data_IF_993238332072
#
_entry.id   IF_993238332072
#
_cell.length_a   1.000
_cell.length_b   1.000
_cell.length_c   1.000
_cell.angle_alpha   90.00
_cell.angle_beta   90.00
_cell.angle_gamma   90.00
#
_symmetry.space_group_name_H-M   'P 1'
#
loop_
_entity.id
_entity.type
_entity.pdbx_description
1 polymer ?
#
# COMPACT_ATOMS: atom_id res chain seq x y z
N UNK A 1 -22.76 -28.73 2.35
CA UNK A 1 -23.12 -27.16 1.54
C UNK A 1 -23.25 -26.15 1.94
N UNK A 2 -21.90 -25.42 1.37
CA UNK A 2 -21.91 -23.82 2.13
C UNK A 2 -22.62 -22.80 1.82
N UNK A 3 -23.39 -21.88 2.27
CA UNK A 3 -24.21 -20.96 1.54
C UNK A 3 -23.50 -19.94 2.32
N UNK A 4 -23.33 -19.22 1.32
CA UNK A 4 -22.63 -17.75 0.97
C UNK A 4 -23.84 -17.03 0.93
N UNK A 5 -23.85 -15.73 2.09
CA UNK A 5 -24.67 -14.75 2.44
C UNK A 5 -24.31 -13.16 2.12
N UNK A 6 -25.18 -12.59 1.01
CA UNK A 6 -24.52 -11.14 1.37
C UNK A 6 -25.00 -10.29 2.35
N UNK A 7 -24.55 -9.27 3.12
CA UNK A 7 -24.72 -8.64 4.09
C UNK A 7 -24.07 -7.07 4.09
N UNK A 8 -24.93 -6.31 4.83
CA UNK A 8 -24.51 -4.67 5.33
C UNK A 8 -24.50 -4.65 6.36
N UNK A 9 -23.28 -4.38 6.82
CA UNK A 9 -22.78 -3.80 8.07
C UNK A 9 -23.27 -2.44 8.41
N UNK A 10 -23.83 -2.18 9.70
CA UNK A 10 -24.69 -1.09 9.93
C UNK A 10 -24.83 -1.23 11.15
N UNK A 11 -24.70 -0.47 12.05
CA UNK A 11 -24.53 0.50 13.16
C UNK A 11 -24.30 -1.07 14.34
N UNK A 12 -23.15 -1.66 13.88
CA UNK A 12 -22.21 -3.01 14.78
C UNK A 12 -22.98 -4.36 14.33
N UNK A 13 -23.85 -4.19 13.20
CA UNK A 13 -25.23 -5.61 13.03
C UNK A 13 -24.62 -5.40 11.49
N UNK A 14 -24.54 -6.83 11.45
CA UNK A 14 -24.59 -7.74 10.06
C UNK A 14 -26.00 -7.80 9.14
N UNK A 15 -26.53 -7.14 9.03
CA UNK A 15 -27.89 -7.33 8.27
C UNK A 15 -27.84 -7.82 6.88
N UNK A 16 -28.23 -9.66 6.96
CA UNK A 16 -28.03 -10.26 5.89
C UNK A 16 -29.03 -9.70 4.87
N UNK A 17 -29.07 -9.57 3.60
CA UNK A 17 -29.76 -9.32 2.23
C UNK A 17 -31.21 -9.60 1.95
N UNK A 18 -31.06 -11.35 2.58
CA UNK A 18 -31.85 -12.11 2.63
C UNK A 18 -32.31 -12.82 4.05
N UNK A 19 -33.55 -12.97 4.13
CA UNK A 19 -33.33 -14.16 5.46
C UNK A 19 -32.49 -15.13 5.28
N UNK A 20 -32.89 -15.44 6.56
CA UNK A 20 -31.50 -16.61 7.29
C UNK A 20 -32.36 -17.54 7.66
N UNK A 21 -33.52 -18.28 6.78
CA UNK A 21 -34.57 -18.97 7.51
C UNK A 21 -34.19 -20.92 7.56
N UNK A 22 -32.87 -21.03 7.31
CA UNK A 22 -32.36 -21.83 7.53
C UNK A 22 -30.73 -22.14 9.29
N UNK A 23 -30.83 -20.87 9.57
CA UNK A 23 -29.72 -20.55 10.45
C UNK A 23 -30.54 -20.01 11.81
N UNK A 24 -29.71 -20.97 12.60
CA UNK A 24 -30.07 -20.91 14.49
C UNK A 24 -29.60 -20.00 14.81
N UNK A 25 -30.36 -19.39 16.25
CA UNK A 25 -29.47 -17.90 16.35
C UNK A 25 -28.22 -18.73 16.93
N UNK A 26 -27.31 -17.32 17.31
CA UNK A 26 -25.78 -18.10 17.58
C UNK A 26 -25.13 -18.86 16.88
N UNK A 27 -25.38 -19.21 16.21
CA UNK A 27 -24.89 -19.78 15.33
C UNK A 27 -23.24 -18.91 14.37
N UNK A 28 -22.12 -19.57 14.62
CA UNK A 28 -20.81 -19.04 14.25
C UNK A 28 -20.91 -18.59 12.77
N UNK A 29 -20.47 -17.99 12.27
CA UNK A 29 -19.98 -17.44 10.67
C UNK A 29 -19.26 -16.83 10.44
N UNK A 30 -18.41 -17.48 8.98
CA UNK A 30 -16.97 -16.81 8.60
C UNK A 30 -17.54 -15.21 7.81
N UNK A 31 -16.75 -14.84 8.18
CA UNK A 31 -17.41 -12.92 7.34
C UNK A 31 -15.92 -13.18 6.30
N UNK A 32 -16.29 -12.83 5.11
CA UNK A 32 -15.47 -12.49 4.14
C UNK A 32 -15.57 -11.35 3.61
N UNK A 33 -14.43 -10.43 3.52
CA UNK A 33 -14.83 -8.65 2.50
C UNK A 33 -13.76 -8.85 1.67
N UNK A 34 -14.70 -8.82 0.64
CA UNK A 34 -13.94 -8.64 -1.08
C UNK A 34 -13.69 -7.42 -1.31
N UNK A 35 -12.26 -7.35 -0.51
CA UNK A 35 -11.38 -6.42 -0.85
C UNK A 35 -11.01 -6.40 -2.76
N UNK A 36 -11.69 -5.11 -4.19
CA UNK A 36 -10.86 -5.39 -5.07
C UNK A 36 -9.40 -5.17 -5.02
N UNK A 37 -9.37 -6.54 -5.59
CA UNK A 37 -7.55 -6.06 -5.36
C UNK A 37 -6.95 -4.90 -6.03
N UNK A 38 -6.23 -4.33 -5.70
CA UNK A 38 -5.32 -3.22 -6.04
C UNK A 38 -4.82 -3.64 -6.97
N UNK A 39 -5.14 -3.10 -8.41
CA UNK A 39 -4.91 -3.92 -9.79
C UNK A 39 -3.61 -3.14 -10.43
N UNK A 40 -3.01 -2.03 -9.09
CA UNK A 40 -2.07 -0.87 -9.22
C UNK A 40 -0.93 -2.09 -8.41
N UNK A 41 0.04 -2.53 -8.41
CA UNK A 41 1.40 -2.41 -7.63
C UNK A 41 1.53 -0.99 -6.98
N UNK A 42 1.05 -1.01 -5.91
CA UNK A 42 1.46 0.82 -4.90
C UNK A 42 2.83 0.61 -5.33
N UNK A 43 3.35 1.85 -6.25
CA UNK A 43 4.90 1.69 -6.67
C UNK A 43 5.05 2.49 -5.32
N UNK A 44 5.73 1.23 -4.59
CA UNK A 44 6.55 2.48 -3.21
C UNK A 44 7.29 3.53 -3.58
N UNK A 45 6.53 4.72 -2.83
CA UNK A 45 7.19 5.55 -2.57
C UNK A 45 9.23 5.84 -2.66
N UNK A 46 9.42 4.79 -1.76
CA UNK A 46 10.92 3.95 -1.96
C UNK A 46 11.53 3.96 -3.49
N UNK A 47 10.77 3.31 -4.22
CA UNK A 47 11.21 3.01 -5.65
C UNK A 47 10.81 4.35 -6.76
N UNK A 48 9.91 5.02 -6.41
CA UNK A 48 10.34 5.94 -7.38
C UNK A 48 11.32 7.27 -6.84
N UNK A 49 11.73 7.31 -5.37
CA UNK A 49 12.60 8.00 -5.19
C UNK A 49 14.16 7.56 -5.52
N UNK A 50 14.44 5.99 -5.67
CA UNK A 50 15.32 5.37 -6.34
C UNK A 50 15.36 5.88 -7.09
N UNK A 51 14.24 5.98 -8.37
CA UNK A 51 14.26 6.07 -9.85
C UNK A 51 14.93 7.67 -9.75
N UNK A 52 14.45 8.76 -8.94
CA UNK A 52 15.10 9.90 -8.93
C UNK A 52 15.82 10.74 -8.67
N UNK A 53 17.03 9.69 -8.20
CA UNK A 53 18.22 9.61 -7.60
C UNK A 53 19.11 9.64 -9.40
N UNK A 54 19.73 11.20 -8.96
CA UNK A 54 20.67 11.73 -9.99
C UNK A 54 21.99 10.71 -10.17
N UNK A 55 21.96 10.02 -11.38
CA UNK A 55 22.98 8.71 -11.55
C UNK A 55 23.81 9.78 -12.24
N UNK A 56 24.78 10.63 -11.27
CA UNK A 56 26.23 11.08 -11.48
C UNK A 56 27.14 9.88 -11.80
N UNK A 57 28.13 10.27 -12.91
CA UNK A 57 29.25 9.30 -13.97
C UNK A 57 29.93 9.79 -12.32
N UNK A 58 30.93 8.55 -12.30
CA UNK A 58 32.36 8.59 -11.18
C UNK A 58 33.35 9.48 -11.58
N UNK A 59 33.18 9.85 -13.06
CA UNK A 59 34.38 11.08 -13.12
C UNK A 59 33.68 12.61 -13.14
N UNK A 60 32.51 12.29 -13.62
CA UNK A 60 31.61 14.07 -13.24
C UNK A 60 31.50 14.31 -12.06
N UNK A 61 31.46 13.30 -10.72
CA UNK A 61 31.69 13.06 -9.71
C UNK A 61 32.72 13.65 -8.89
N UNK A 62 34.30 13.33 -9.88
CA UNK A 62 35.36 13.42 -9.18
C UNK A 62 35.50 14.96 -9.69
N UNK A 63 35.62 15.11 -11.33
CA UNK A 63 35.63 16.15 -11.53
C UNK A 63 34.81 18.10 -11.01
N UNK A 64 33.48 17.50 -10.42
CA UNK A 64 33.16 18.26 -9.08
C UNK A 64 33.76 18.62 -8.05
N UNK A 65 34.40 17.49 -7.87
CA UNK A 65 35.17 17.20 -6.14
C UNK A 65 36.46 18.15 -6.62
N UNK A 66 36.99 18.24 -7.45
CA UNK A 66 37.99 18.75 -7.47
C UNK A 66 38.06 20.07 -8.32
N UNK A 67 37.39 20.51 -9.14
CA UNK A 67 36.69 21.79 -9.19
C UNK A 67 36.07 22.53 -8.46
N UNK A 68 35.34 22.67 -7.02
CA UNK A 68 35.83 23.14 -6.14
C UNK A 68 37.29 23.51 -5.35
N UNK A 69 37.78 24.36 -5.96
CA UNK A 69 38.93 24.65 -4.88
C UNK A 69 38.22 25.51 -3.26
N UNK A 70 38.88 24.87 -2.30
CA UNK A 70 38.16 25.41 -0.97
C UNK A 70 38.71 26.44 -1.15
N UNK A 71 38.16 27.54 -1.37
CA UNK A 71 38.78 29.10 -1.07
C UNK A 71 37.55 28.97 -0.13
N UNK A 72 38.68 29.89 1.09
CA UNK A 72 38.19 30.24 2.67
C UNK A 72 38.25 29.27 3.16
N UNK A 73 39.20 28.79 4.02
CA UNK A 73 39.44 29.69 5.22
C UNK A 73 40.68 29.43 5.56
N UNK A 74 41.91 30.06 5.15
CA UNK A 74 43.00 29.92 6.45
C UNK A 74 43.08 31.58 6.48
N UNK A 75 43.18 31.88 7.91
CA UNK A 75 43.40 32.95 8.15
C UNK A 75 44.61 34.51 8.23
#
# INVERSE_FOLDING_TARGET
>A
MSITVEAIYAAGILKPLSPLTDLPENTKVRITVETVADTEPRRSVIDEQRRSRLHIDSQVARDIGESHEYDLFES
#
